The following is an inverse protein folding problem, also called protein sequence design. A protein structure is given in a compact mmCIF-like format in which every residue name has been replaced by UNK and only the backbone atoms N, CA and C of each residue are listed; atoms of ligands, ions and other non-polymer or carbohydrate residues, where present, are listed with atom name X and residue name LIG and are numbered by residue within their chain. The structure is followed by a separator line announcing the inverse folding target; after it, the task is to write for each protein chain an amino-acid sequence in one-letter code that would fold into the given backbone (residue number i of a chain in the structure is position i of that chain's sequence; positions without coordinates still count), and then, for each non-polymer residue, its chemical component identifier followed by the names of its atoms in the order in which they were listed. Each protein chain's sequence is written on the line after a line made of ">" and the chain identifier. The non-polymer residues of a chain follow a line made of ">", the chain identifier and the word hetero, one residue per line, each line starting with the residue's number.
data_IF_374012939335
#
_entry.id   IF_374012939335
#
_cell.length_a   1.000
_cell.length_b   1.000
_cell.length_c   1.000
_cell.angle_alpha   90.00
_cell.angle_beta   90.00
_cell.angle_gamma   90.00
#
_symmetry.space_group_name_H-M   'P 1'
#
loop_
_entity.id
_entity.type
_entity.pdbx_description
1 polymer ?
#
# COMPACT_ATOMS: atom_id res chain seq x y z
N UNK A 1 -31.06 -1.69 14.54
CA UNK A 1 -29.82 -2.47 14.62
C UNK A 1 -28.37 -2.12 15.64
N UNK A 2 -28.07 -3.10 15.80
CA UNK A 2 -26.66 -3.09 16.70
C UNK A 2 -25.73 -1.77 16.08
N UNK A 3 -25.22 -0.92 16.67
CA UNK A 3 -24.09 -0.33 15.97
C UNK A 3 -22.70 -0.99 16.13
N UNK A 4 -22.50 -1.24 15.00
CA UNK A 4 -20.90 -1.70 14.68
C UNK A 4 -20.10 -0.85 14.35
N UNK A 5 -18.93 -1.18 15.97
CA UNK A 5 -17.59 -0.46 16.15
C UNK A 5 -16.57 -0.98 16.04
N UNK A 6 -15.54 -0.37 16.08
CA UNK A 6 -14.29 -0.95 16.63
C UNK A 6 -14.11 -1.61 17.99
N UNK A 7 -15.14 -2.11 18.41
CA UNK A 7 -14.75 -3.27 19.53
C UNK A 7 -15.32 -3.88 19.01
N UNK A 8 -15.96 -4.58 17.89
CA UNK A 8 -16.31 -6.04 17.80
C UNK A 8 -15.42 -6.51 16.66
N UNK A 9 -14.50 -5.92 16.61
CA UNK A 9 -13.16 -5.83 15.82
C UNK A 9 -12.06 -6.01 16.97
N UNK A 10 -11.99 -6.17 18.06
CA UNK A 10 -11.29 -5.64 18.96
C UNK A 10 -10.23 -7.45 18.88
N UNK A 11 -10.94 -8.55 18.54
CA UNK A 11 -10.26 -9.75 18.46
C UNK A 11 -8.61 -9.43 17.49
N UNK A 12 -8.68 -8.64 16.71
CA UNK A 12 -7.52 -8.24 15.64
C UNK A 12 -6.17 -8.30 16.52
N UNK A 13 -6.13 -8.09 17.61
CA UNK A 13 -5.21 -7.95 19.49
C UNK A 13 -4.25 -9.26 19.18
N UNK A 14 -5.76 -9.84 19.47
CA UNK A 14 -5.22 -11.23 19.76
C UNK A 14 -4.69 -12.21 18.87
N UNK A 15 -5.37 -12.16 17.34
CA UNK A 15 -5.32 -12.87 16.40
C UNK A 15 -3.53 -13.62 16.00
N UNK A 16 -3.23 -14.73 15.68
CA UNK A 16 -2.31 -15.14 15.22
C UNK A 16 -2.10 -14.46 13.59
N UNK A 17 -3.28 -14.67 12.60
CA UNK A 17 -3.30 -14.23 11.45
C UNK A 17 -2.91 -12.74 11.20
N UNK A 18 -3.96 -12.14 12.01
CA UNK A 18 -3.50 -10.65 11.83
C UNK A 18 -2.10 -10.43 12.42
N UNK A 19 -1.95 -10.71 13.63
CA UNK A 19 -0.46 -10.25 13.68
C UNK A 19 0.65 -10.97 12.67
N UNK A 20 0.10 -11.68 11.74
CA UNK A 20 1.22 -11.89 10.55
C UNK A 20 0.88 -11.11 9.33
N UNK A 21 -0.35 -10.77 9.15
CA UNK A 21 -0.67 -10.32 8.41
C UNK A 21 -0.11 -8.47 8.87
N UNK A 22 0.34 -7.96 9.99
CA UNK A 22 0.64 -7.13 10.27
C UNK A 22 2.02 -6.93 10.35
N UNK A 23 2.77 -7.94 10.13
CA UNK A 23 3.98 -7.71 10.10
C UNK A 23 4.65 -8.54 8.33
N UNK A 24 4.31 -8.93 7.78
CA UNK A 24 3.95 -9.25 5.92
C UNK A 24 3.58 -8.46 5.34
N UNK A 25 2.70 -7.41 5.99
CA UNK A 25 1.54 -6.20 5.04
C UNK A 25 0.34 -7.30 4.23
N UNK A 26 -0.82 -6.49 3.82
CA UNK A 26 -1.79 -7.37 3.44
C UNK A 26 -2.67 -6.12 2.84
N UNK A 27 -3.36 -6.90 2.00
CA UNK A 27 -4.37 -5.70 0.96
C UNK A 27 -5.72 -7.10 1.50
N UNK A 28 -6.86 -6.33 2.18
CA UNK A 28 -7.93 -7.08 2.09
C UNK A 28 -9.30 -6.03 1.32
N UNK A 29 -9.89 -6.83 0.52
CA UNK A 29 -10.50 -5.80 -0.34
C UNK A 29 -11.80 -7.02 -0.38
N UNK A 30 -12.86 -5.85 -0.16
CA UNK A 30 -14.66 -6.74 -0.76
C UNK A 30 -14.89 -6.26 -2.08
N UNK A 31 -15.15 -7.07 -2.80
CA UNK A 31 -15.95 -6.72 -4.23
C UNK A 31 -17.32 -6.87 -4.27
N UNK A 32 -18.11 -6.18 -4.86
CA UNK A 32 -19.71 -6.54 -4.71
C UNK A 32 -19.85 -7.43 -6.50
N UNK A 33 -20.85 -8.40 -6.02
CA UNK A 33 -21.46 -9.05 -7.15
C UNK A 33 -20.54 -9.28 -8.38
N UNK A 34 -19.05 -9.71 -8.40
CA UNK A 34 -18.01 -10.49 -8.69
C UNK A 34 -17.81 -11.95 -8.00
N UNK A 35 -17.16 -12.47 -9.20
CA UNK A 35 -16.88 -13.92 -8.53
C UNK A 35 -15.59 -14.35 -7.97
N UNK A 36 -14.76 -14.88 -7.38
CA UNK A 36 -13.44 -15.09 -6.83
C UNK A 36 -12.84 -15.27 -8.06
N UNK A 37 -13.42 -16.03 -9.14
CA UNK A 37 -12.32 -16.38 -10.48
C UNK A 37 -12.59 -15.00 -11.68
N UNK A 38 -12.98 -14.39 -11.59
CA UNK A 38 -13.59 -12.54 -12.54
C UNK A 38 -12.86 -11.83 -11.48
N UNK A 39 -12.65 -11.60 -9.88
CA UNK A 39 -11.80 -10.71 -9.76
C UNK A 39 -10.17 -11.06 -10.07
N UNK A 40 -9.82 -13.03 -9.75
CA UNK A 40 -8.23 -12.98 -9.98
C UNK A 40 -7.79 -12.54 -11.08
N UNK A 41 -9.13 -13.03 -12.23
CA UNK A 41 -8.79 -13.08 -13.71
C UNK A 41 -8.62 -11.52 -14.18
N UNK A 42 -9.22 -10.37 -13.64
CA UNK A 42 -8.86 -8.91 -13.59
C UNK A 42 -7.78 -8.26 -12.98
N UNK A 43 -6.88 -9.09 -12.30
CA UNK A 43 -6.03 -9.05 -12.32
C UNK A 43 -4.80 -9.61 -12.54
N UNK A 44 -5.21 -10.15 -13.65
CA UNK A 44 -4.20 -11.17 -14.84
C UNK A 44 -3.42 -12.07 -13.33
N UNK A 45 -4.24 -12.38 -13.10
CA UNK A 45 -3.82 -13.52 -11.56
C UNK A 45 -3.17 -15.22 -12.15
N UNK A 46 -2.39 -15.63 -12.44
CA UNK A 46 -2.46 -16.53 -12.50
C UNK A 46 -3.10 -17.77 -12.06
N UNK A 47 -3.69 -18.98 -12.46
CA UNK A 47 -4.35 -19.85 -11.39
C UNK A 47 -3.73 -20.82 -11.00
N UNK A 48 -3.80 -20.86 -9.43
CA UNK A 48 -2.61 -21.44 -8.39
C UNK A 48 -3.51 -22.66 -7.88
N UNK A 49 -4.66 -22.79 -8.73
CA UNK A 49 -5.77 -23.80 -7.47
C UNK A 49 -6.23 -23.51 -6.23
N UNK A 50 -6.40 -24.16 -5.42
CA UNK A 50 -7.26 -23.78 -4.44
C UNK A 50 -6.53 -24.10 -2.77
N UNK A 51 -7.16 -23.35 -1.80
CA UNK A 51 -6.16 -23.47 -0.76
C UNK A 51 -7.45 -23.44 0.90
N UNK A 52 -7.62 -24.50 1.14
CA UNK A 52 -8.14 -23.78 2.83
C UNK A 52 -7.86 -23.20 3.98
N UNK A 53 -8.90 -22.23 4.05
CA UNK A 53 -8.40 -21.45 5.16
C UNK A 53 -7.33 -20.01 4.85
N UNK A 54 -7.00 -19.25 5.50
CA UNK A 54 -5.64 -19.32 5.74
C UNK A 54 -4.31 -19.35 5.36
N UNK A 55 -4.37 -20.62 6.00
CA UNK A 55 -3.16 -21.42 6.73
C UNK A 55 -2.80 -22.11 4.84
N UNK A 56 -3.54 -22.53 4.01
CA UNK A 56 -3.28 -22.89 2.82
C UNK A 56 -3.31 -21.50 1.50
N UNK A 57 -3.77 -20.35 2.18
CA UNK A 57 -3.04 -19.13 1.36
C UNK A 57 -1.81 -18.42 2.12
N UNK A 58 -1.18 -18.78 2.88
CA UNK A 58 0.02 -18.67 3.62
C UNK A 58 0.83 -19.12 3.02
N UNK A 59 0.47 -20.91 3.56
CA UNK A 59 1.26 -22.32 2.55
C UNK A 59 1.94 -21.54 1.15
N UNK A 60 0.69 -21.59 0.33
CA UNK A 60 0.98 -20.90 -1.19
C UNK A 60 2.06 -19.71 -1.27
N UNK A 61 1.58 -18.95 -1.03
CA UNK A 61 2.58 -17.40 -0.73
C UNK A 61 3.73 -18.07 -0.57
N UNK A 62 3.89 -18.33 0.92
CA UNK A 62 5.81 -18.81 1.55
C UNK A 62 6.19 -20.11 0.35
N UNK A 63 5.21 -20.70 -0.39
CA UNK A 63 5.89 -21.12 -1.86
C UNK A 63 6.31 -21.01 -2.48
N UNK A 64 5.70 -19.41 -2.76
CA UNK A 64 6.13 -19.05 -4.17
C UNK A 64 7.46 -18.20 -4.00
N UNK A 65 7.32 -17.52 -2.77
CA UNK A 65 8.89 -16.69 -2.30
C UNK A 65 10.06 -17.34 -1.70
N UNK A 66 9.54 -18.72 -2.03
CA UNK A 66 10.72 -19.54 -1.57
C UNK A 66 11.51 -20.19 -3.10
N UNK A 67 10.51 -19.89 -4.07
CA UNK A 67 10.65 -20.49 -5.94
C UNK A 67 11.48 -19.11 -6.35
N UNK A 68 11.04 -17.89 -5.84
CA UNK A 68 11.61 -16.95 -6.61
C UNK A 68 13.06 -16.44 -5.30
N UNK A 69 14.39 -16.08 -5.52
CA UNK A 69 15.42 -15.92 -5.69
C UNK A 69 15.48 -13.99 -5.54
N UNK A 70 16.06 -14.21 -4.13
CA UNK A 70 15.80 -13.01 -3.76
C UNK A 70 16.26 -11.78 -4.16
N UNK A 71 16.57 -12.08 -5.72
CA UNK A 71 18.23 -10.95 -6.58
C UNK A 71 16.60 -9.71 -6.82
N UNK A 72 15.96 -8.56 -5.98
CA UNK A 72 15.55 -8.08 -6.64
C UNK A 72 14.59 -7.57 -7.83
N UNK A 73 13.34 -7.68 -7.52
CA UNK A 73 12.59 -6.84 -8.71
C UNK A 73 11.00 -7.93 -8.42
N UNK A 74 11.24 -9.04 -8.15
CA UNK A 74 9.98 -9.72 -8.31
C UNK A 74 8.98 -9.63 -7.58
N UNK A 75 7.40 -8.68 -7.52
CA UNK A 75 6.56 -8.04 -6.50
C UNK A 75 5.74 -9.13 -6.73
N UNK A 76 5.76 -10.01 -7.79
CA UNK A 76 4.45 -10.77 -7.28
C UNK A 76 4.05 -11.43 -6.39
N UNK A 77 3.18 -11.67 -6.07
CA UNK A 77 2.49 -12.72 -4.56
C UNK A 77 0.85 -13.30 -5.15
N UNK A 78 0.85 -14.13 -4.21
CA UNK A 78 -0.85 -15.30 -4.07
C UNK A 78 -1.91 -14.20 -3.70
N UNK A 79 -2.54 -14.32 -4.08
CA UNK A 79 -4.28 -13.82 -3.75
C UNK A 79 -4.80 -15.26 -3.44
N UNK A 80 -5.45 -14.85 -2.61
CA UNK A 80 -6.80 -15.61 -2.46
C UNK A 80 -8.06 -15.21 -2.05
N UNK A 81 -8.72 -15.42 -3.63
CA UNK A 81 -10.15 -15.06 -2.99
C UNK A 81 -11.32 -16.09 -2.52
N UNK A 82 -12.52 -15.24 -2.21
CA UNK A 82 -13.58 -16.50 -1.92
C UNK A 82 -14.80 -15.28 -2.06
N UNK A 83 -16.05 -16.01 -1.75
CA UNK A 83 -17.31 -15.29 -1.64
C UNK A 83 -18.37 -15.22 -0.85
N UNK A 84 -18.43 -14.54 -0.32
CA UNK A 84 -19.21 -14.27 1.37
C UNK A 84 -20.52 -13.73 0.68
N UNK A 85 -21.69 -14.10 1.45
CA UNK A 85 -23.05 -13.80 1.31
C UNK A 85 -23.19 -12.36 1.59
N UNK A 86 -23.85 -11.66 0.98
CA UNK A 86 -24.41 -10.27 1.72
C UNK A 86 -25.96 -9.78 1.20
N UNK A 87 -26.50 -9.06 2.17
CA UNK A 87 -27.96 -9.06 2.05
C UNK A 87 -28.59 -8.48 0.32
N UNK A 88 -27.72 -7.94 -0.26
CA UNK A 88 -28.08 -7.17 -1.77
C UNK A 88 -27.44 -8.03 -2.66
N UNK A 89 -27.26 -9.28 -2.59
CA UNK A 89 -25.89 -9.96 -3.39
C UNK A 89 -24.52 -10.43 -2.48
N UNK A 90 -23.63 -11.36 -3.52
CA UNK A 90 -22.56 -11.87 -2.67
C UNK A 90 -21.51 -10.56 -3.12
N UNK A 91 -20.58 -10.75 -2.20
CA UNK A 91 -19.56 -10.45 -2.34
C UNK A 91 -18.26 -11.52 -2.23
N UNK A 92 -16.94 -10.84 -3.27
CA UNK A 92 -16.00 -11.35 -3.14
C UNK A 92 -14.81 -10.89 -2.34
N UNK A 93 -14.30 -12.04 -1.47
CA UNK A 93 -13.54 -10.91 -0.99
C UNK A 93 -12.02 -11.88 -1.58
N UNK A 94 -10.86 -10.95 -1.36
CA UNK A 94 -9.43 -11.23 -2.01
C UNK A 94 -8.46 -10.47 -0.75
N UNK A 95 -7.46 -11.14 -0.27
CA UNK A 95 -6.86 -11.40 0.82
C UNK A 95 -5.26 -11.68 0.15
N UNK A 96 -4.45 -10.86 0.33
CA UNK A 96 -2.68 -11.05 -0.50
C UNK A 96 -2.22 -10.13 0.64
N UNK A 97 -0.92 -11.09 0.93
CA UNK A 97 0.15 -10.89 1.66
C UNK A 97 1.01 -10.29 1.08
N UNK A 98 0.55 -9.10 0.37
CA UNK A 98 1.22 -8.04 -0.62
C UNK A 98 2.06 -7.27 -0.36
N UNK A 99 2.39 -6.60 1.02
CA UNK A 99 3.24 -5.62 1.35
C UNK A 99 2.49 -4.67 1.30
N UNK A 100 1.09 -4.63 1.39
CA UNK A 100 0.22 -3.52 1.15
C UNK A 100 -0.09 -2.91 -0.08
N UNK A 101 0.84 -3.02 -1.04
CA UNK A 101 0.45 -3.09 -2.68
C UNK A 101 -1.06 -2.77 -3.24
N UNK A 102 -1.74 -3.69 -2.58
CA UNK A 102 -2.82 -3.46 -3.24
C UNK A 102 -3.34 -3.59 -4.66
N UNK A 103 -4.33 -4.00 -5.11
CA UNK A 103 -5.02 -4.22 -5.92
C UNK A 103 -4.85 -3.13 -7.18
N UNK A 104 -4.23 -3.33 -8.44
CA UNK A 104 -4.42 -1.90 -9.57
C UNK A 104 -5.23 -1.55 -9.58
N UNK A 105 -4.94 -0.01 -9.72
CA UNK A 105 -5.98 1.60 -9.82
C UNK A 105 -7.27 0.84 -10.79
N UNK A 106 -6.83 0.88 -11.71
CA UNK A 106 -7.27 0.62 -13.07
C UNK A 106 -8.48 -0.91 -13.18
N UNK A 107 -7.86 -1.77 -12.51
CA UNK A 107 -8.10 -3.03 -12.28
C UNK A 107 -9.51 -2.96 -10.88
N UNK A 108 -9.51 -1.77 -10.08
CA UNK A 108 -10.24 -1.67 -9.11
C UNK A 108 -11.37 -0.97 -9.49
N UNK A 109 -11.34 -0.14 -10.69
CA UNK A 109 -12.34 0.94 -10.96
C UNK A 109 -12.78 -0.14 -11.93
N UNK A 110 -12.14 -0.93 -12.87
CA UNK A 110 -13.51 -1.81 -13.43
C UNK A 110 -14.27 -3.02 -12.82
N UNK A 111 -13.30 -3.35 -11.66
CA UNK A 111 -14.53 -4.30 -10.58
C UNK A 111 -15.23 -3.61 -10.07
N UNK A 112 -15.39 -2.11 -9.76
CA UNK A 112 -16.55 -1.46 -8.99
C UNK A 112 -17.62 -0.74 -10.16
N UNK A 113 -17.53 -1.32 -11.49
CA UNK A 113 -18.45 -0.68 -12.30
C UNK A 113 -19.76 -1.42 -12.25
N UNK A 114 -20.77 -0.54 -11.66
CA UNK A 114 -22.18 -1.49 -11.54
C UNK A 114 -22.10 -1.95 -10.02
N UNK A 115 -21.43 -1.18 -9.34
CA UNK A 115 -20.99 -2.00 -8.02
C UNK A 115 -20.21 -1.49 -6.82
N UNK A 116 -19.64 -1.93 -5.91
CA UNK A 116 -19.02 -1.23 -4.94
C UNK A 116 -17.53 -1.91 -5.00
N UNK A 117 -16.58 -1.42 -4.63
CA UNK A 117 -15.42 -1.87 -4.02
C UNK A 117 -14.82 -1.46 -2.41
N UNK A 118 -14.44 -1.79 -1.85
CA UNK A 118 -14.26 -1.51 -0.52
C UNK A 118 -12.55 -2.42 -0.44
N UNK A 119 -11.50 -1.81 0.14
CA UNK A 119 -10.28 -1.84 0.13
C UNK A 119 -9.64 -1.37 1.51
N UNK A 120 -8.99 -1.98 2.50
CA UNK A 120 -7.53 -1.65 3.40
C UNK A 120 -6.66 -2.27 3.39
N UNK A 121 -5.63 -1.87 3.24
CA UNK A 121 -4.05 -2.37 3.28
C UNK A 121 -2.95 -1.73 4.42
N UNK A 122 -2.36 -2.08 4.65
CA UNK A 122 -1.04 -2.09 5.73
C UNK A 122 -0.01 -2.23 5.13
N UNK A 123 1.37 -1.70 4.90
CA UNK A 123 2.71 -2.03 4.24
C UNK A 123 3.78 -3.04 4.96
N UNK A 124 2.94 -3.65 6.12
CA UNK A 124 3.84 -4.53 6.88
C UNK A 124 5.05 -3.89 8.41
N UNK A 125 4.86 -3.69 8.82
CA UNK A 125 5.74 -3.31 10.10
C UNK A 125 6.04 -1.54 10.17
N UNK A 126 5.40 -0.93 8.81
CA UNK A 126 6.08 0.50 8.92
C UNK A 126 4.51 1.18 9.13
N UNK A 127 3.78 2.53 9.67
CA UNK A 127 2.47 3.05 10.14
C UNK A 127 2.16 3.76 8.68
N UNK A 128 1.99 2.70 7.63
CA UNK A 128 1.08 3.25 6.39
C UNK A 128 -0.10 2.15 5.99
N UNK A 129 -1.26 3.02 6.34
CA UNK A 129 -2.14 2.36 6.42
C UNK A 129 -3.58 2.79 5.65
N UNK A 130 -3.81 2.20 4.39
CA UNK A 130 -4.69 2.80 2.72
C UNK A 130 -6.28 2.33 3.39
N UNK A 131 -7.06 3.13 3.42
CA UNK A 131 -8.99 2.80 3.06
C UNK A 131 -9.19 3.28 1.99
N UNK A 132 -9.95 2.48 0.60
CA UNK A 132 -10.28 2.74 -0.19
C UNK A 132 -11.83 2.28 -0.42
N UNK A 133 -12.99 3.35 -0.87
CA UNK A 133 -13.94 3.21 -1.27
C UNK A 133 -14.68 3.61 -2.35
N UNK A 134 -14.31 2.63 -3.88
CA UNK A 134 -14.99 2.79 -5.08
C UNK A 134 -16.50 2.63 -4.95
N UNK A 135 -17.49 2.96 -6.04
CA UNK A 135 -18.60 3.21 -6.68
C UNK A 135 -19.27 3.41 -7.91
N UNK A 136 -19.06 2.57 -8.73
CA UNK A 136 -19.30 2.64 -10.26
C UNK A 136 -17.96 3.31 -10.76
N UNK A 137 -17.22 2.73 -10.86
CA UNK A 137 -15.75 2.95 -11.08
C UNK A 137 -14.95 4.29 -11.05
N UNK A 138 -15.84 5.20 -9.67
CA UNK A 138 -14.85 6.09 -9.16
C UNK A 138 -14.69 6.10 -7.79
N UNK A 139 -13.42 6.54 -7.51
CA UNK A 139 -13.21 7.05 -6.14
C UNK A 139 -13.39 7.70 -5.72
N UNK A 140 -14.59 7.09 -4.13
CA UNK A 140 -15.28 8.23 -3.64
C UNK A 140 -14.48 8.66 -2.66
N UNK A 141 -14.13 7.60 -1.45
CA UNK A 141 -13.26 8.31 -0.50
C UNK A 141 -11.99 7.31 -0.15
N UNK A 142 -10.86 8.09 -0.53
CA UNK A 142 -9.34 7.33 0.38
C UNK A 142 -8.98 8.17 1.45
N UNK A 143 -8.26 7.28 1.90
CA UNK A 143 -7.51 8.31 3.53
C UNK A 143 -6.15 6.87 3.80
N UNK A 144 -5.45 7.58 4.28
CA UNK A 144 -4.21 7.17 5.75
C UNK A 144 -4.85 7.13 6.80
N UNK A 145 -5.17 8.72 7.12
CA UNK A 145 -5.49 8.89 8.65
C UNK A 145 -7.26 9.23 8.21
N UNK A 146 -8.01 9.03 9.29
CA UNK A 146 -9.54 9.25 8.98
C UNK A 146 -9.92 10.86 8.63
N UNK A 147 -8.68 12.01 9.13
CA UNK A 147 -8.77 13.09 9.16
C UNK A 147 -8.41 14.09 7.58
N UNK A 148 -7.75 13.24 7.32
CA UNK A 148 -7.24 13.54 5.71
C UNK A 148 -7.77 12.67 4.52
N UNK A 149 -8.57 12.90 4.20
CA UNK A 149 -9.32 12.03 2.93
C UNK A 149 -9.41 12.66 1.54
N UNK A 150 -9.42 11.59 0.18
CA UNK A 150 -9.49 12.29 -0.90
C UNK A 150 -10.63 11.57 -1.78
N UNK A 151 -10.85 11.69 -2.93
CA UNK A 151 -12.00 11.00 -3.93
C UNK A 151 -12.83 12.07 -4.09
N UNK A 152 -13.32 11.51 -5.16
CA UNK A 152 -15.04 12.43 -5.54
C UNK A 152 -15.52 13.26 -4.54
N UNK A 153 -16.37 12.47 -3.46
CA UNK A 153 -16.83 12.76 -2.35
C UNK A 153 -15.58 12.27 -0.65
N UNK A 154 -14.93 13.03 -0.41
CA UNK A 154 -14.22 12.46 0.10
C UNK A 154 -14.82 12.62 2.09
N UNK A 155 -15.95 13.42 1.98
CA UNK A 155 -16.32 13.76 3.60
C UNK A 155 -17.80 12.87 3.49
N UNK A 156 -18.36 12.42 2.73
CA UNK A 156 -19.19 11.53 2.50
C UNK A 156 -19.31 10.62 3.67
N UNK A 157 -18.18 9.68 3.79
CA UNK A 157 -17.94 9.14 4.91
C UNK A 157 -17.72 9.49 6.89
N UNK A 158 -17.76 10.95 6.82
CA UNK A 158 -17.53 11.68 7.97
C UNK A 158 -18.81 10.80 9.19
N UNK A 159 -19.75 10.89 8.66
CA UNK A 159 -20.94 10.85 9.47
C UNK A 159 -20.24 9.07 10.39
N UNK A 160 -20.07 8.50 9.03
CA UNK A 160 -19.90 6.94 9.35
C UNK A 160 -18.79 6.24 10.22
N UNK A 161 -17.80 7.20 9.87
CA UNK A 161 -16.27 6.81 10.52
C UNK A 161 -16.42 7.26 11.73
N UNK A 162 -17.25 8.78 12.41
CA UNK A 162 -17.38 8.67 13.80
C UNK A 162 -18.41 7.96 14.36
N UNK A 163 -19.14 6.92 13.68
CA UNK A 163 -19.97 5.81 14.41
C UNK A 163 -19.13 4.82 14.51
N UNK A 164 -18.14 4.42 13.76
CA UNK A 164 -17.41 3.54 14.10
C UNK A 164 -16.43 4.07 15.11
N UNK A 165 -15.89 4.67 15.46
CA UNK A 165 -15.18 5.81 16.70
C UNK A 165 -14.27 6.30 16.48
N UNK A 166 -13.85 6.42 15.18
CA UNK A 166 -12.95 8.00 15.16
C UNK A 166 -13.19 9.11 15.33
N UNK A 167 -11.54 9.36 16.26
CA UNK A 167 -11.59 10.52 16.42
C UNK A 167 -12.25 11.95 15.77
N UNK A 168 -13.32 12.20 15.16
CA UNK A 168 -13.29 13.05 13.88
C UNK A 168 -14.60 14.47 14.65
N UNK A 169 -14.87 15.64 14.71
CA UNK A 169 -15.61 16.50 14.52
C UNK A 169 -16.82 16.25 13.46
N UNK A 170 -17.85 16.76 14.01
CA UNK A 170 -18.97 16.90 12.72
C UNK A 170 -18.32 16.87 11.27
N UNK A 171 -17.50 18.42 11.29
CA UNK A 171 -17.29 18.44 10.07
C UNK A 171 -15.51 17.59 9.18
N UNK A 172 -15.30 16.49 10.59
CA UNK A 172 -14.17 15.65 9.51
C UNK A 172 -13.05 16.50 10.05
N UNK A 173 -12.82 16.67 11.06
CA UNK A 173 -11.54 17.28 12.07
C UNK A 173 -11.17 16.60 12.35
N UNK A 174 -9.90 16.33 13.10
CA UNK A 174 -9.65 15.55 14.19
C UNK A 174 -9.90 16.46 15.79
N UNK A 175 -10.80 15.40 16.33
CA UNK A 175 -11.18 15.41 17.76
C UNK A 175 -9.74 15.09 18.44
N UNK A 176 -9.36 16.50 19.38
CA UNK A 176 -8.22 16.07 20.27
C UNK A 176 -9.10 15.48 21.64
N UNK A 177 -10.17 15.93 21.50
CA UNK A 177 -11.35 15.71 23.10
C UNK A 177 -11.27 13.98 22.96
N UNK A 178 -11.70 13.52 22.04
CA UNK A 178 -12.03 12.26 21.52
C UNK A 178 -11.10 11.28 22.11
N UNK A 179 -11.64 10.04 22.77
CA UNK A 179 -10.48 8.88 23.05
C UNK A 179 -9.81 8.17 21.56
N UNK A 180 -8.50 7.58 21.62
CA UNK A 180 -7.83 7.18 20.90
C UNK A 180 -8.63 5.94 20.29
N UNK A 181 -8.43 5.57 19.25
CA UNK A 181 -9.23 4.16 18.92
C UNK A 181 -8.37 3.35 17.84
N UNK A 182 -8.77 1.58 18.23
CA UNK A 182 -7.93 0.80 17.57
C UNK A 182 -8.18 1.40 15.88
N UNK A 183 -7.29 1.94 14.93
CA UNK A 183 -7.95 2.35 13.43
C UNK A 183 -7.73 1.01 12.99
N UNK A 184 -7.28 0.35 13.13
CA UNK A 184 -7.43 -1.61 12.14
C UNK A 184 -9.10 -1.78 12.51
N UNK A 185 -9.35 -2.09 13.20
CA UNK A 185 -10.64 -2.86 13.96
C UNK A 185 -11.68 -1.68 13.91
N UNK A 186 -11.08 -0.17 13.59
CA UNK A 186 -12.55 0.46 13.34
C UNK A 186 -12.90 1.02 11.51
N UNK A 187 -11.22 0.57 11.24
CA UNK A 187 -11.63 0.39 9.23
C UNK A 187 -12.33 -1.16 8.98
N UNK A 188 -12.36 -2.11 9.85
CA UNK A 188 -13.13 -3.09 10.01
C UNK A 188 -14.33 -2.75 9.71
N UNK A 189 -14.54 -2.54 10.97
CA UNK A 189 -15.92 -1.54 11.33
C UNK A 189 -16.70 -1.08 10.26
N UNK A 190 -15.73 0.12 9.55
CA UNK A 190 -16.43 0.77 8.35
C UNK A 190 -17.05 -0.06 7.34
N UNK A 191 -15.93 -1.08 6.96
CA UNK A 191 -15.99 -2.28 5.87
C UNK A 191 -17.38 -2.97 5.94
N UNK A 192 -17.61 -2.81 7.55
CA UNK A 192 -18.61 -3.99 7.75
C UNK A 192 -20.22 -3.18 6.99
N UNK A 193 -19.91 -1.95 7.69
CA UNK A 193 -21.38 -1.24 7.73
C UNK A 193 -21.35 -0.51 5.98
N UNK A 194 -20.08 -0.81 5.64
CA UNK A 194 -20.77 -0.47 4.03
C UNK A 194 -20.77 -1.42 2.54
N UNK A 195 -20.40 -3.13 3.44
CA UNK A 195 -20.82 -3.85 2.52
C UNK A 195 -21.82 -4.96 3.20
N UNK A 196 -22.02 -5.01 4.22
CA UNK A 196 -22.46 -5.70 5.33
C UNK A 196 -22.22 -7.05 5.55
N UNK A 197 -20.77 -7.48 4.69
CA UNK A 197 -19.85 -8.38 5.36
C UNK A 197 -19.21 -8.06 6.56
N UNK A 198 -19.46 -8.80 7.49
CA UNK A 198 -18.95 -9.32 8.96
C UNK A 198 -17.47 -10.11 8.49
N UNK A 199 -16.11 -9.32 8.94
CA UNK A 199 -15.59 -9.99 8.79
C UNK A 199 -14.72 -10.78 10.20
N UNK A 200 -14.87 -12.01 10.14
CA UNK A 200 -14.35 -12.70 11.20
C UNK A 200 -13.12 -13.82 11.30
N UNK A 201 -12.27 -14.13 12.27
CA UNK A 201 -10.90 -14.72 11.77
C UNK A 201 -11.76 -16.08 11.56
N UNK A 202 -12.62 -16.63 12.16
CA UNK A 202 -13.47 -17.72 11.59
C UNK A 202 -13.19 -17.62 10.26
N UNK A 203 -14.22 -16.26 9.53
CA UNK A 203 -14.62 -16.32 8.23
C UNK A 203 -13.31 -16.67 7.01
N UNK A 204 -12.63 -15.85 7.80
CA UNK A 204 -10.73 -16.10 6.69
C UNK A 204 -10.40 -17.71 7.02
N UNK A 205 -10.58 -18.18 8.37
CA UNK A 205 -9.80 -19.49 8.67
C UNK A 205 -10.86 -20.70 8.02
N UNK A 206 -11.60 -20.04 8.02
CA UNK A 206 -12.64 -21.48 7.34
C UNK A 206 -13.47 -21.27 6.18
N UNK A 207 -12.93 -20.61 5.49
CA UNK A 207 -12.76 -20.09 3.73
C UNK A 207 -11.96 -21.19 3.11
N UNK A 208 -12.98 -21.57 1.87
CA UNK A 208 -11.82 -22.08 0.53
C UNK A 208 -11.79 -21.25 -0.54
N UNK A 209 -10.55 -20.48 -0.24
CA UNK A 209 -9.75 -19.92 -1.41
C UNK A 209 -9.35 -20.29 -2.92
N UNK A 210 -9.74 -19.84 -3.64
CA UNK A 210 -9.37 -19.76 -5.25
C UNK A 210 -7.80 -19.10 -5.05
N UNK A 211 -6.82 -19.65 -5.64
CA UNK A 211 -5.80 -18.62 -5.47
C UNK A 211 -4.97 -18.33 -6.89
N UNK A 212 -4.32 -17.64 -6.87
CA UNK A 212 -3.85 -17.00 -7.88
C UNK A 212 -3.14 -16.77 -7.49
N UNK A 213 -1.84 -16.40 -8.69
CA UNK A 213 -0.58 -15.45 -8.40
C UNK A 213 -0.73 -14.27 -9.21
N UNK A 214 -0.65 -13.37 -8.60
CA UNK A 214 -0.71 -11.48 -8.77
C UNK A 214 0.53 -11.35 -9.70
N UNK A 215 0.92 -11.01 -11.06
CA UNK A 215 1.81 -10.25 -11.28
C UNK A 215 2.63 -9.12 -10.50
N UNK A 216 3.92 -9.08 -10.57
CA UNK A 216 4.37 -7.49 -10.28
C UNK A 216 3.59 -6.64 -11.57
N UNK A 217 2.63 -5.25 -10.60
CA UNK A 217 2.29 -4.53 -11.61
C UNK A 217 3.59 -3.82 -12.15
N UNK A 218 3.83 -3.71 -13.30
CA UNK A 218 4.83 -2.71 -13.96
C UNK A 218 4.52 -1.62 -13.82
N UNK A 219 6.06 -1.25 -13.07
CA UNK A 219 5.91 0.37 -12.49
C UNK A 219 5.79 0.96 -13.73
N UNK A 220 4.08 1.84 -13.34
CA UNK A 220 4.36 3.12 -14.88
C UNK A 220 6.05 3.68 -14.98
N UNK A 221 5.86 3.23 -16.52
CA UNK A 221 7.24 3.24 -17.21
C UNK A 221 7.37 5.38 -16.63
N UNK A 222 8.14 5.75 -15.83
CA UNK A 222 8.14 6.85 -15.42
C UNK A 222 8.93 8.04 -16.71
N UNK A 223 8.16 8.45 -17.39
CA UNK A 223 8.10 8.90 -18.53
C UNK A 223 9.21 10.13 -18.21
N UNK A 224 9.30 10.53 -16.88
CA UNK A 224 9.79 11.82 -16.48
C UNK A 224 9.97 12.46 -14.92
N UNK A 225 10.34 13.63 -14.77
CA UNK A 225 10.53 13.92 -12.98
C UNK A 225 9.73 14.94 -13.49
N UNK A 226 9.03 16.14 -12.90
CA UNK A 226 8.69 16.87 -12.50
C UNK A 226 9.19 17.59 -10.93
N UNK A 227 10.11 18.54 -10.87
CA UNK A 227 10.07 19.30 -9.24
C UNK A 227 9.61 20.60 -9.88
N UNK A 228 8.68 20.76 -9.13
CA UNK A 228 7.66 21.78 -8.36
C UNK A 228 7.94 22.54 -7.57
N UNK A 229 8.55 23.29 -6.95
CA UNK A 229 8.89 23.63 -5.28
C UNK A 229 8.61 25.31 -5.42
N UNK A 230 7.83 25.80 -4.62
CA UNK A 230 7.78 27.32 -3.81
C UNK A 230 8.12 27.30 -3.18
N UNK A 231 9.13 28.38 -2.72
CA UNK A 231 9.29 29.10 -1.94
C UNK A 231 8.62 29.69 -1.05
N UNK A 232 9.30 30.12 0.51
CA UNK A 232 8.65 30.85 1.28
C UNK A 232 8.22 32.36 1.06
N UNK A 233 9.12 32.93 -0.31
CA UNK A 233 9.01 34.14 -1.06
C UNK A 233 7.95 34.32 -2.10
N UNK A 234 7.57 32.81 -2.69
CA UNK A 234 6.74 32.95 -3.67
C UNK A 234 7.23 32.72 -4.89
N UNK A 235 8.62 32.32 -4.33
CA UNK A 235 9.49 31.99 -6.20
C UNK A 235 9.25 30.81 -6.58
N UNK A 236 8.97 30.08 -7.79
CA UNK A 236 8.78 29.08 -8.08
C UNK A 236 10.16 28.21 -8.73
N UNK A 237 10.42 26.86 -8.25
CA UNK A 237 11.28 26.63 -9.15
C UNK A 237 10.75 25.08 -9.78
N UNK A 238 10.41 25.33 -10.78
CA UNK A 238 10.44 24.13 -11.52
C UNK A 238 11.02 23.92 -12.87
N UNK A 239 11.43 23.05 -12.85
CA UNK A 239 11.86 21.65 -12.88
C UNK A 239 11.84 20.30 -14.25
N UNK A 240 11.66 20.03 -15.41
CA UNK A 240 11.31 18.60 -15.43
C UNK A 240 12.19 18.29 -16.12
N UNK A 241 12.79 16.95 -16.24
CA UNK A 241 13.38 15.73 -16.58
C UNK A 241 12.83 14.20 -17.06
N UNK A 242 13.17 14.20 -18.59
CA UNK A 242 12.58 12.62 -19.21
C UNK A 242 13.61 11.68 -18.44
N UNK A 243 13.03 10.38 -18.53
CA UNK A 243 13.71 9.38 -18.78
C UNK A 243 14.61 9.04 -18.95
N UNK A 244 15.02 9.18 -20.15
CA UNK A 244 16.24 9.12 -20.91
C UNK A 244 17.25 10.71 -20.43
N UNK A 245 17.10 11.43 -20.59
CA UNK A 245 17.96 12.16 -19.27
C UNK A 245 18.48 12.15 -18.16
N UNK A 246 17.82 11.48 -17.46
CA UNK A 246 18.00 10.70 -15.80
C UNK A 246 18.95 9.50 -16.26
N UNK A 247 18.45 8.37 -17.04
CA UNK A 247 19.03 7.46 -17.09
C UNK A 247 20.60 7.84 -17.60
N UNK A 248 20.93 8.74 -18.44
CA UNK A 248 21.98 9.21 -18.94
C UNK A 248 22.57 10.29 -17.99
N UNK A 249 22.27 10.55 -17.71
CA UNK A 249 22.73 11.75 -16.07
C UNK A 249 23.66 10.50 -15.42
N UNK A 250 22.81 8.67 -14.49
CA UNK A 250 22.85 8.56 -13.80
C UNK A 250 24.29 7.81 -14.80
N UNK A 251 24.18 7.21 -16.02
CA UNK A 251 25.52 6.43 -16.38
C UNK A 251 26.73 6.95 -16.83
N UNK A 252 26.85 8.70 -17.00
CA UNK A 252 27.53 9.37 -17.01
C UNK A 252 28.54 9.41 -15.62
N UNK A 253 27.57 9.79 -14.33
CA UNK A 253 28.12 9.90 -12.83
C UNK A 253 28.46 8.40 -12.67
N UNK A 254 28.38 7.12 -12.81
CA UNK A 254 28.70 6.08 -12.84
C UNK A 254 30.33 5.96 -13.80
N UNK A 255 30.02 6.44 -14.93
CA UNK A 255 31.12 6.35 -15.76
C UNK A 255 32.32 7.33 -14.97
N UNK A 256 32.05 8.78 -14.87
CA UNK A 256 33.20 9.13 -13.68
C UNK A 256 33.67 8.58 -12.85
N UNK A 257 32.54 8.22 -11.53
CA UNK A 257 32.69 7.47 -10.27
C UNK A 257 34.01 6.42 -10.71
N UNK A 258 33.70 5.34 -12.08
CA UNK A 258 34.20 4.46 -12.37
C UNK A 258 35.76 4.74 -13.22
N UNK A 259 36.15 5.78 -13.74
CA UNK A 259 37.48 6.12 -13.94
C UNK A 259 38.63 6.57 -13.12
N UNK A 260 39.88 5.93 -13.30
CA UNK A 260 40.92 5.66 -12.37
C UNK A 260 41.55 7.06 -12.48
N UNK A 261 41.89 7.30 -11.12
CA UNK A 261 42.39 8.67 -10.57
C UNK A 261 44.08 8.61 -10.78
N UNK A 262 44.24 9.23 -11.54
CA UNK A 262 45.78 9.36 -11.63
C UNK A 262 46.20 10.56 -10.56
N UNK A 263 47.04 9.54 -10.02
CA UNK A 263 47.62 10.82 -9.42
C UNK A 263 49.12 10.96 -9.33
N UNK A 264 49.49 12.44 -10.02
CA UNK A 264 50.65 12.66 -10.71
C UNK A 264 51.97 13.01 -9.33
N UNK A 265 52.82 12.11 -9.19
CA UNK A 265 53.53 12.72 -7.91
C UNK A 265 54.86 13.77 -8.20
N UNK A 266 54.41 14.87 -8.06
CA UNK A 266 55.68 16.51 -8.68
C UNK A 266 56.70 16.21 -7.62
N UNK A 267 58.11 16.05 -7.75
CA UNK A 267 59.09 16.24 -6.79
C UNK A 267 59.62 17.25 -6.49
N UNK A 268 59.68 17.22 -5.24
CA UNK A 268 59.88 18.94 -4.37
C UNK A 268 61.42 19.14 -5.28
N UNK A 269 61.50 20.87 -5.60
CA UNK A 269 62.76 21.93 -5.74
C UNK A 269 63.29 22.04 -4.33
N UNK A 270 64.41 21.59 -4.40
CA UNK A 270 65.84 21.97 -3.55
C UNK A 270 65.30 23.28 -3.51
N UNK A 271 65.17 23.64 -2.21
CA UNK A 271 65.86 25.16 -2.03
C UNK A 271 66.21 25.33 -0.88
N UNK A 272 67.38 26.14 -1.00
CA UNK A 272 68.96 26.49 -0.35
C UNK A 272 68.98 26.80 0.93
N UNK A 273 69.93 26.99 1.77
CA UNK A 273 70.24 27.17 2.71
C UNK A 273 70.84 28.71 3.07
N UNK A 274 69.97 29.68 3.74
CA UNK A 274 70.78 30.69 4.13
C UNK A 274 70.36 30.77 5.44
N UNK A 275 71.41 31.09 6.68
CA UNK A 275 71.64 31.65 7.63
C UNK A 275 71.61 33.20 8.25
N UNK A 276 71.09 33.65 8.92
CA UNK A 276 71.47 34.41 9.88
C UNK A 276 70.08 34.74 11.01
N UNK A 277 70.17 34.56 12.36
CA UNK A 277 70.77 35.51 13.25
C UNK A 277 70.33 37.02 13.23
N UNK A 278 69.39 37.50 13.90
CA UNK A 278 69.59 37.31 15.82
C UNK A 278 68.35 38.12 16.33
N UNK A 279 68.15 37.59 17.19
CA UNK A 279 67.35 37.94 18.24
C UNK A 279 67.17 39.45 19.21
N UNK A 280 66.21 39.87 19.81
CA UNK A 280 66.06 41.35 20.41
C UNK A 280 65.45 42.33 19.87
#
# INVERSE_FOLDING_TARGET
>A
MNLVTARDYAWIRTSPLFRHAMESGYTLTLIWGRTPREVLSAMDAEPRGTGEGTAGLIEADDAHRAEVDYDYGDESYVAGAFSAPGENGDWTLVLGFDGGLGIAGECVEILSQGGRVVAHSTNGGKPIHLFHWFEDGELRTTFEGPSSRDGNTPDELVPLLREVGFPLTPEGEHDESAPDVDRKAAVLALAEILTGIRVTESLLQDATYELGLVPEQPAEEWTGVVIDITDAHGERLYREWTYEEIASASDRVRADANAPVVTGYNEPLAMDRSEHETGE
#
